data_IF_633641938926
#
_entry.id   IF_633641938926
#
_cell.length_a   1.000
_cell.length_b   1.000
_cell.length_c   1.000
_cell.angle_alpha   90.00
_cell.angle_beta   90.00
_cell.angle_gamma   90.00
#
_symmetry.space_group_name_H-M   'P 1'
#
loop_
_entity.id
_entity.type
_entity.pdbx_description
1 polymer ?
#
# COMPACT_ATOMS: atom_id res chain seq x y z
N UNK A 1 17.58 -13.88 -21.93
CA UNK A 1 16.87 -15.09 -21.83
C UNK A 1 15.97 -15.62 -22.96
N UNK A 2 15.63 -16.82 -22.52
CA UNK A 2 14.21 -17.24 -23.30
C UNK A 2 12.86 -16.55 -23.18
N UNK A 3 12.20 -16.20 -23.99
CA UNK A 3 11.00 -16.15 -24.10
C UNK A 3 10.21 -16.72 -23.01
N UNK A 4 9.19 -15.92 -22.43
CA UNK A 4 8.17 -16.67 -21.53
C UNK A 4 7.28 -17.01 -22.23
N UNK A 5 6.59 -18.65 -22.41
CA UNK A 5 5.05 -18.84 -22.51
C UNK A 5 4.33 -18.12 -21.98
N UNK A 6 3.45 -18.05 -23.05
CA UNK A 6 1.66 -17.28 -22.07
C UNK A 6 1.12 -17.86 -20.82
N UNK A 7 1.51 -18.76 -20.88
CA UNK A 7 0.73 -19.66 -19.62
C UNK A 7 2.10 -19.53 -18.31
N UNK A 8 3.08 -19.35 -18.59
CA UNK A 8 4.36 -18.71 -17.56
C UNK A 8 3.85 -16.93 -17.36
N UNK A 9 3.45 -16.14 -18.10
CA UNK A 9 3.23 -14.94 -17.98
C UNK A 9 1.99 -15.00 -16.90
N UNK A 10 1.03 -15.61 -17.63
CA UNK A 10 -0.49 -15.70 -17.07
C UNK A 10 -0.01 -16.12 -15.08
N UNK A 11 0.61 -17.21 -15.02
CA UNK A 11 1.14 -17.26 -13.45
C UNK A 11 1.84 -16.26 -12.68
N UNK A 12 2.98 -15.73 -13.53
CA UNK A 12 3.22 -14.51 -12.67
C UNK A 12 2.26 -12.65 -12.73
N UNK A 13 1.49 -12.96 -13.73
CA UNK A 13 0.40 -11.93 -13.46
C UNK A 13 -0.22 -12.28 -12.18
N UNK A 14 -0.96 -13.47 -12.03
CA UNK A 14 -1.57 -13.84 -10.89
C UNK A 14 -0.82 -13.70 -9.62
N UNK A 15 0.68 -14.14 -9.40
CA UNK A 15 1.56 -13.84 -8.21
C UNK A 15 1.55 -12.62 -8.00
N UNK A 16 2.38 -11.51 -9.09
CA UNK A 16 1.79 -9.95 -8.43
C UNK A 16 0.35 -9.24 -8.26
N UNK A 17 -0.55 -9.97 -8.41
CA UNK A 17 -1.93 -9.59 -8.49
C UNK A 17 -1.59 -9.48 -6.72
N UNK A 18 -1.55 -10.93 -6.08
CA UNK A 18 -1.70 -11.70 -5.15
C UNK A 18 -0.28 -10.74 -4.21
N UNK A 19 0.53 -10.50 -4.61
CA UNK A 19 1.40 -9.62 -3.70
C UNK A 19 1.19 -8.11 -3.40
N UNK A 20 1.02 -7.59 -4.39
CA UNK A 20 -0.35 -5.97 -4.29
C UNK A 20 -1.11 -5.89 -3.90
N UNK A 21 -2.03 -6.92 -3.62
CA UNK A 21 -3.30 -7.09 -2.31
C UNK A 21 -2.66 -7.27 -0.99
N UNK A 22 -1.42 -8.16 -1.06
CA UNK A 22 -0.97 -8.75 0.65
C UNK A 22 -0.03 -7.41 1.11
N UNK A 23 0.48 -6.53 -0.14
CA UNK A 23 1.27 -4.94 0.50
C UNK A 23 -0.31 -4.24 0.67
N UNK A 24 -1.29 -4.17 -0.11
CA UNK A 24 -2.27 -3.44 0.40
C UNK A 24 -2.80 -3.59 1.79
N UNK A 25 -3.31 -4.71 1.91
CA UNK A 25 -2.97 -5.29 3.62
C UNK A 25 -2.27 -4.77 4.58
N UNK A 26 -1.06 -4.80 4.15
CA UNK A 26 -0.02 -4.23 5.01
C UNK A 26 -0.61 -2.77 5.28
N UNK A 27 -0.35 -2.40 4.17
CA UNK A 27 -0.54 -0.66 4.63
C UNK A 27 -1.41 -0.09 5.20
N UNK A 28 -2.65 -0.73 5.16
CA UNK A 28 -3.88 -0.73 5.99
C UNK A 28 -3.89 -0.75 7.86
N UNK A 29 -3.25 -1.90 7.48
CA UNK A 29 -2.71 -2.11 9.35
C UNK A 29 -1.49 -1.38 9.86
N UNK A 30 -0.67 -1.03 9.14
CA UNK A 30 0.34 0.13 9.50
C UNK A 30 -0.65 1.33 9.91
N UNK A 31 -1.66 1.97 8.96
CA UNK A 31 -2.38 2.96 9.08
C UNK A 31 -3.31 2.82 10.10
N UNK A 32 -3.94 1.49 10.77
CA UNK A 32 -4.58 1.29 12.25
C UNK A 32 -3.82 1.76 12.93
N UNK A 33 -2.24 0.97 13.28
CA UNK A 33 -1.85 1.09 14.13
C UNK A 33 -1.29 2.49 14.40
N UNK A 34 -0.82 3.39 13.45
CA UNK A 34 -0.34 4.84 13.79
C UNK A 34 -1.96 5.61 14.37
N UNK A 35 -2.94 5.09 13.81
CA UNK A 35 -3.73 6.22 14.06
C UNK A 35 -4.14 5.62 15.45
N UNK A 36 -3.98 4.45 15.73
CA UNK A 36 -4.17 4.00 17.51
C UNK A 36 -3.11 5.01 17.84
N UNK A 37 -1.49 4.83 17.64
CA UNK A 37 -0.77 5.66 18.91
C UNK A 37 -0.95 6.95 18.89
N UNK A 38 -1.85 7.94 17.86
CA UNK A 38 -2.06 9.13 17.51
C UNK A 38 -3.36 8.94 18.78
N UNK A 39 -4.38 8.33 18.93
CA UNK A 39 -4.98 8.32 20.09
C UNK A 39 -4.74 7.73 21.35
N UNK A 40 -3.66 7.41 21.46
CA UNK A 40 -2.87 7.17 23.14
C UNK A 40 -2.31 8.44 23.58
N UNK A 41 -1.45 8.86 22.24
CA UNK A 41 -0.98 10.37 22.88
C UNK A 41 -1.51 11.26 23.26
N UNK A 42 -3.09 11.39 22.69
CA UNK A 42 -3.89 12.26 22.89
C UNK A 42 -4.40 11.71 24.24
N UNK A 43 -4.78 10.90 24.54
CA UNK A 43 -5.11 10.77 25.99
C UNK A 43 -4.24 10.57 26.97
N UNK A 44 -3.08 10.86 26.98
CA UNK A 44 -1.80 10.63 27.53
C UNK A 44 -1.85 12.69 27.79
N UNK A 45 -1.84 13.21 26.93
CA UNK A 45 -2.42 14.44 26.98
C UNK A 45 -0.77 14.97 26.06
N UNK A 46 -0.06 14.02 25.60
CA UNK A 46 1.10 14.62 24.80
C UNK A 46 0.99 15.31 23.68
N UNK A 47 -0.57 15.28 22.93
CA UNK A 47 -0.68 15.98 22.09
C UNK A 47 -2.89 17.20 22.20
N UNK A 48 -2.71 17.88 21.75
CA UNK A 48 -3.45 18.21 21.47
C UNK A 48 -4.91 17.77 20.45
N UNK A 49 -6.13 18.39 20.14
CA UNK A 49 -6.89 17.28 19.27
C UNK A 49 -6.55 17.89 17.83
N UNK A 50 -6.07 19.24 17.73
CA UNK A 50 -5.60 19.82 16.56
C UNK A 50 -4.45 19.10 15.88
N UNK A 51 -3.57 18.82 16.46
CA UNK A 51 -2.03 17.87 16.61
C UNK A 51 -2.69 16.32 15.97
N UNK A 52 -3.69 16.10 16.67
CA UNK A 52 -4.41 14.67 16.11
C UNK A 52 -4.79 15.01 14.73
N UNK A 53 -5.84 15.46 14.71
CA UNK A 53 -6.37 16.25 13.21
C UNK A 53 -5.84 16.37 12.06
N UNK A 54 -4.46 16.85 12.20
CA UNK A 54 -2.99 16.63 11.48
C UNK A 54 -2.60 16.14 11.26
N UNK A 55 -2.02 15.24 12.42
CA UNK A 55 -1.35 13.69 12.43
C UNK A 55 -2.04 12.73 11.76
N UNK A 56 -3.78 12.32 11.49
CA UNK A 56 -4.50 11.75 11.03
C UNK A 56 -4.50 11.99 9.55
N UNK A 57 -4.61 13.13 9.14
CA UNK A 57 -4.39 13.94 7.73
C UNK A 57 -3.33 13.49 7.13
N UNK A 58 -2.24 13.54 7.68
CA UNK A 58 -0.92 13.16 7.11
C UNK A 58 -0.57 11.65 7.05
N UNK A 59 -1.12 10.62 8.21
CA UNK A 59 -1.19 9.72 7.71
C UNK A 59 -2.14 8.80 6.77
N UNK A 60 -3.42 9.72 6.46
CA UNK A 60 -4.38 9.40 5.29
C UNK A 60 -3.60 9.36 4.10
N UNK A 61 -2.99 10.52 3.76
CA UNK A 61 -2.28 11.14 2.51
C UNK A 61 -1.53 10.17 2.32
N UNK A 62 -0.43 10.14 3.05
CA UNK A 62 0.67 8.57 3.08
C UNK A 62 0.25 7.55 2.68
N UNK A 63 -0.92 6.87 3.40
CA UNK A 63 -1.45 6.17 2.71
C UNK A 63 -1.85 5.71 1.72
N UNK A 64 -2.70 6.70 1.05
CA UNK A 64 -3.04 6.93 -0.15
C UNK A 64 -2.25 6.82 -1.45
N UNK A 65 -0.87 8.02 -1.29
CA UNK A 65 0.34 7.86 -1.86
C UNK A 65 1.07 6.32 -2.04
N UNK A 66 1.22 5.64 -1.16
CA UNK A 66 1.69 4.15 -1.26
C UNK A 66 0.34 3.50 -1.95
N UNK A 67 -0.20 3.64 -1.67
CA UNK A 67 -1.56 2.83 -2.19
C UNK A 67 -1.55 2.80 -3.89
N UNK A 68 -1.56 4.13 -4.27
CA UNK A 68 -1.59 4.37 -5.59
C UNK A 68 0.15 4.29 -6.47
N UNK A 69 0.87 4.14 -5.42
CA UNK A 69 2.66 3.59 -5.65
C UNK A 69 2.55 2.09 -6.34
N UNK A 70 1.44 1.37 -4.89
CA UNK A 70 1.38 -0.29 -5.77
C UNK A 70 0.66 -0.43 -6.59
N UNK A 71 -0.52 0.40 -6.69
CA UNK A 71 -0.93 0.42 -8.17
C UNK A 71 -0.79 0.25 -9.32
N UNK A 72 0.33 1.80 -9.23
CA UNK A 72 0.76 1.72 -10.62
C UNK A 72 2.42 0.84 -10.60
N UNK A 73 2.95 0.22 -9.83
CA UNK A 73 3.94 -1.12 -9.66
C UNK A 73 2.91 -2.10 -10.47
N UNK A 74 1.92 -2.33 -10.06
CA UNK A 74 1.23 -4.00 -10.56
C UNK A 74 0.71 -3.38 -11.42
N UNK A 75 0.59 -2.41 -11.98
CA UNK A 75 0.07 -2.01 -13.70
C UNK A 75 1.33 -1.97 -14.56
N UNK A 76 2.55 -1.43 -14.65
CA UNK A 76 3.60 -1.65 -14.84
C UNK A 76 4.33 -2.66 -15.33
N UNK A 77 4.32 -3.90 -14.09
CA UNK A 77 4.33 -5.72 -14.05
C UNK A 77 3.38 -6.07 -14.69
N UNK A 78 2.51 -5.89 -14.95
CA UNK A 78 1.41 -6.73 -15.80
C UNK A 78 1.31 -6.00 -17.32
N UNK A 79 1.84 -4.88 -17.78
CA UNK A 79 2.49 -4.25 -18.96
C UNK A 79 3.37 -5.31 -19.04
N UNK A 80 4.96 -4.71 -18.86
CA UNK A 80 6.28 -5.62 -19.39
C UNK A 80 5.82 -7.21 -19.44
N UNK A 81 4.79 -7.93 -18.44
CA UNK A 81 4.49 -9.41 -18.60
C UNK A 81 3.62 -9.53 -19.57
N UNK A 82 2.77 -8.43 -20.30
CA UNK A 82 2.19 -8.79 -21.77
C UNK A 82 3.23 -8.30 -22.83
N UNK A 83 4.17 -7.44 -22.73
CA UNK A 83 4.64 -6.89 -23.87
C UNK A 83 5.72 -7.71 -23.99
N UNK A 84 5.64 -8.14 -25.47
CA UNK A 84 6.72 -9.11 -26.57
C UNK A 84 8.32 -8.35 -26.71
#
# INVERSE_FOLDING_TARGET
MPMLTEETRKGYIKQARQEAENTRVAVRNVRRDANHEIKTLLKDKDITEDDQRQGEDEIQKLTDKIVGEIDKALESKEHDLMQV
#
